data_IF_667058530085
#
_entry.id   IF_667058530085
#
_cell.length_a   1.000
_cell.length_b   1.000
_cell.length_c   1.000
_cell.angle_alpha   90.00
_cell.angle_beta   90.00
_cell.angle_gamma   90.00
#
_symmetry.space_group_name_H-M   'P 1'
#
loop_
_entity.id
_entity.type
_entity.pdbx_description
1 polymer ?
#
# COMPACT_ATOMS: atom_id res chain seq x y z
N UNK A 1 -11.92 -5.21 -19.84
CA UNK A 1 -11.31 -5.62 -18.40
C UNK A 1 -9.99 -5.10 -18.18
N UNK A 2 -9.86 -4.12 -17.74
CA UNK A 2 -8.48 -3.53 -17.10
C UNK A 2 -8.60 -2.51 -15.74
N UNK A 3 -9.49 -2.73 -15.10
CA UNK A 3 -9.66 -2.00 -13.29
C UNK A 3 -8.51 -2.05 -12.98
N UNK A 4 -7.83 -3.54 -12.86
CA UNK A 4 -6.81 -3.97 -11.75
C UNK A 4 -5.60 -3.08 -11.89
N UNK A 5 -5.64 -2.75 -13.55
CA UNK A 5 -4.48 -1.65 -13.67
C UNK A 5 -4.39 -0.25 -13.44
N UNK A 6 -5.77 0.44 -13.17
CA UNK A 6 -5.90 1.86 -12.48
C UNK A 6 -5.73 2.08 -11.16
N UNK A 7 -6.08 1.25 -9.75
CA UNK A 7 -6.25 1.02 -8.69
C UNK A 7 -4.63 0.89 -8.06
N UNK A 8 -3.72 -0.05 -8.75
CA UNK A 8 -2.48 0.16 -8.76
C UNK A 8 -1.38 0.98 -9.14
N UNK A 9 -1.77 1.88 -10.51
CA UNK A 9 -1.28 2.82 -10.68
C UNK A 9 -1.54 3.91 -10.03
N UNK A 10 -2.99 3.98 -9.19
CA UNK A 10 -3.26 5.03 -8.68
C UNK A 10 -2.23 4.75 -7.06
N UNK A 11 -2.12 3.92 -6.86
CA UNK A 11 -1.12 3.67 -5.34
C UNK A 11 0.17 3.83 -5.44
N UNK A 12 0.75 3.28 -6.88
CA UNK A 12 1.86 3.61 -7.22
C UNK A 12 2.59 5.36 -7.73
N UNK A 13 1.29 5.79 -8.23
CA UNK A 13 1.68 7.64 -8.75
C UNK A 13 1.42 8.36 -7.33
N UNK A 14 0.64 7.66 -6.35
CA UNK A 14 0.50 8.95 -4.87
C UNK A 14 2.20 9.24 -4.51
N UNK A 15 2.63 10.30 -4.24
CA UNK A 15 3.25 10.85 -3.43
C UNK A 15 3.87 10.74 -2.18
N UNK A 16 2.50 11.04 -1.63
CA UNK A 16 2.69 10.71 0.14
C UNK A 16 2.15 9.10 0.90
N UNK A 17 2.66 9.06 2.04
CA UNK A 17 2.30 7.37 2.54
C UNK A 17 0.39 7.63 2.82
N UNK A 18 0.11 8.66 3.20
CA UNK A 18 -1.04 9.00 3.42
C UNK A 18 -2.29 8.69 2.29
N UNK A 19 -1.93 9.27 1.23
CA UNK A 19 -2.00 9.06 0.04
C UNK A 19 -2.42 7.62 -0.27
N UNK A 20 -1.20 7.06 -0.57
CA UNK A 20 -0.98 4.91 -0.55
C UNK A 20 -1.94 4.48 0.44
N UNK A 21 -2.11 5.35 2.13
CA UNK A 21 -2.82 4.43 2.72
C UNK A 21 -4.15 4.34 2.24
N UNK A 22 -4.93 5.69 2.06
CA UNK A 22 -6.35 5.90 1.73
C UNK A 22 -6.47 5.22 0.18
N UNK A 23 -5.61 4.90 -0.57
CA UNK A 23 -5.82 4.31 -2.03
C UNK A 23 -6.15 2.76 -1.51
N UNK A 24 -5.05 2.30 -0.33
CA UNK A 24 -5.12 0.81 -0.24
C UNK A 24 -6.74 0.27 0.39
N UNK A 25 -6.78 1.30 1.42
CA UNK A 25 -8.42 1.01 2.30
C UNK A 25 -9.50 1.24 1.61
N UNK A 26 -9.59 2.08 0.17
CA UNK A 26 -10.29 1.88 -0.94
C UNK A 26 -10.64 0.62 -1.56
N UNK A 27 -9.51 0.37 -2.24
CA UNK A 27 -9.00 -0.79 -3.16
C UNK A 27 -8.67 -2.27 -2.48
N UNK A 28 -8.65 -2.21 -1.37
CA UNK A 28 -8.61 -3.60 -0.85
C UNK A 28 -9.62 -4.83 -0.87
N UNK A 29 -10.48 -4.36 -0.87
CA UNK A 29 -12.09 -5.15 -1.25
C UNK A 29 -12.26 -5.39 -2.67
N UNK A 30 -11.61 -5.21 -3.71
CA UNK A 30 -11.06 -5.51 -4.79
C UNK A 30 -9.97 -5.41 -5.96
N UNK A 31 -8.81 -5.08 -4.82
CA UNK A 31 -7.32 -5.53 -5.41
C UNK A 31 -7.65 -7.25 -5.35
N UNK A 32 -6.45 -7.66 -6.62
CA UNK A 32 -6.35 -9.13 -6.85
C UNK A 32 -4.77 -9.18 -5.98
N UNK A 33 -4.84 -10.55 -5.82
CA UNK A 33 -3.33 -11.00 -5.10
C UNK A 33 -2.59 -10.08 -5.94
N UNK A 34 -2.06 -10.23 -6.97
CA UNK A 34 -0.69 -9.63 -7.92
C UNK A 34 -0.90 -8.40 -7.80
N UNK A 35 -2.14 -7.38 -7.57
CA UNK A 35 -1.51 -5.97 -7.25
C UNK A 35 -1.24 -5.77 -6.14
N UNK A 36 -1.41 -6.41 -5.00
CA UNK A 36 -1.00 -6.50 -3.72
C UNK A 36 0.17 -6.83 -3.31
N UNK A 37 0.72 -7.54 -4.25
CA UNK A 37 2.26 -8.40 -4.14
C UNK A 37 2.89 -6.82 -4.95
N UNK A 38 2.45 -6.51 -5.92
CA UNK A 38 2.96 -5.02 -6.83
C UNK A 38 3.09 -3.95 -5.50
N UNK A 39 2.29 -3.94 -4.74
CA UNK A 39 2.23 -2.74 -3.87
C UNK A 39 3.03 -3.03 -2.78
N UNK A 40 2.91 -4.13 -2.12
CA UNK A 40 4.12 -4.23 -1.32
C UNK A 40 5.30 -4.44 -1.98
N UNK A 41 5.64 -4.82 -3.42
CA UNK A 41 7.00 -4.80 -3.80
C UNK A 41 7.43 -3.12 -3.84
N UNK A 42 6.52 -2.15 -4.47
CA UNK A 42 6.93 -0.80 -4.52
C UNK A 42 7.33 -0.29 -3.27
N UNK A 43 6.97 -0.50 -1.95
CA UNK A 43 7.70 -0.63 -0.83
C UNK A 43 8.79 -1.01 -0.08
N UNK A 44 9.51 -1.99 -1.22
CA UNK A 44 10.44 -3.02 -0.83
C UNK A 44 10.03 -4.30 0.58
N UNK A 45 8.84 -4.20 0.15
CA UNK A 45 8.23 -5.28 1.54
C UNK A 45 7.83 -6.77 0.60
N UNK A 46 8.58 -7.83 1.68
CA UNK A 46 8.83 -9.38 0.95
C UNK A 46 7.23 -9.72 2.03
N UNK A 47 6.43 -10.03 1.24
CA UNK A 47 5.10 -10.72 1.58
C UNK A 47 5.30 -12.46 1.72
N UNK A 48 6.69 -12.75 1.18
CA UNK A 48 7.07 -14.48 1.82
C UNK A 48 5.82 -15.47 1.26
N UNK A 49 4.91 -14.96 0.57
CA UNK A 49 4.23 -16.24 -0.24
C UNK A 49 2.93 -15.88 1.20
N UNK A 50 3.07 -14.57 2.03
CA UNK A 50 1.69 -14.63 2.81
C UNK A 50 0.82 -14.36 1.69
N UNK A 51 -1.10 -14.78 2.41
CA UNK A 51 -2.02 -14.11 1.96
C UNK A 51 -2.40 -12.80 1.23
N UNK A 52 -3.82 -13.06 0.65
CA UNK A 52 -3.95 -11.43 0.01
C UNK A 52 -4.22 -10.50 1.17
N UNK A 53 -4.93 -10.93 2.52
CA UNK A 53 -5.33 -10.03 3.14
C UNK A 53 -4.03 -10.25 4.33
N UNK A 54 -2.82 -10.63 4.91
CA UNK A 54 -1.98 -10.93 5.52
C UNK A 54 -0.71 -9.48 4.23
N UNK A 55 -1.04 -9.88 3.53
CA UNK A 55 -0.13 -8.63 2.55
C UNK A 55 -0.76 -7.57 2.76
N UNK A 56 -1.93 -7.14 2.66
CA UNK A 56 -2.62 -6.11 2.76
C UNK A 56 -2.66 -5.12 4.25
N UNK A 57 -2.41 -6.52 5.11
CA UNK A 57 -2.20 -5.76 6.67
C UNK A 57 -0.88 -5.29 6.89
N UNK A 58 0.51 -6.19 6.61
CA UNK A 58 1.48 -5.81 6.34
C UNK A 58 2.06 -4.32 5.42
N UNK A 59 1.15 -3.99 4.17
CA UNK A 59 1.60 -2.73 3.69
C UNK A 59 1.11 -1.30 4.41
N UNK A 60 -0.31 -1.78 5.25
CA UNK A 60 -1.36 -1.17 6.22
C UNK A 60 -0.29 -0.39 7.84
N UNK A 61 0.77 -1.36 7.67
CA UNK A 61 1.71 -1.46 9.17
C UNK A 61 2.40 -0.32 8.40
N UNK A 62 2.84 -1.00 7.81
CA UNK A 62 3.83 0.08 7.32
C UNK A 62 3.95 1.56 6.50
N UNK A 63 2.93 1.52 6.27
CA UNK A 63 2.33 2.88 5.83
C UNK A 63 2.25 3.54 7.14
N UNK A 64 1.76 3.14 7.93
CA UNK A 64 0.81 3.96 8.98
C UNK A 64 2.73 4.24 9.91
N UNK A 65 3.06 3.35 10.02
CA UNK A 65 4.43 3.68 10.43
C UNK A 65 5.36 5.11 10.03
N UNK A 66 5.48 4.92 8.55
CA UNK A 66 5.93 5.46 7.99
C UNK A 66 5.19 7.11 8.34
N UNK A 67 3.53 7.57 8.59
CA UNK A 67 2.97 8.37 8.60
C UNK A 67 3.49 8.92 9.76
N UNK A 68 3.40 8.34 11.20
CA UNK A 68 3.90 8.63 12.27
C UNK A 68 5.45 9.16 12.37
N UNK A 69 6.19 8.66 11.95
CA UNK A 69 7.62 8.99 11.61
C UNK A 69 8.01 10.14 11.32
N UNK A 70 7.14 10.31 9.70
CA UNK A 70 7.50 11.70 9.32
C UNK A 70 7.00 12.97 9.52
N UNK A 71 5.86 12.93 10.24
CA UNK A 71 4.57 13.64 11.28
C UNK A 71 5.61 13.84 12.58
N UNK A 72 6.79 13.03 13.22
CA UNK A 72 7.74 13.09 13.95
C UNK A 72 8.67 14.21 14.06
N UNK A 73 9.29 13.84 12.80
CA UNK A 73 10.55 14.54 11.79
C UNK A 73 10.10 16.21 11.31
N UNK A 74 8.50 16.33 10.96
CA UNK A 74 7.99 18.05 10.72
C UNK A 74 7.94 18.61 12.25
N UNK A 75 8.00 18.16 13.14
CA UNK A 75 7.37 19.01 14.51
C UNK A 75 8.77 19.11 15.46
N UNK A 76 10.38 18.73 14.96
CA UNK A 76 11.12 19.51 15.55
C UNK A 76 11.48 20.95 14.31
#
# INVERSE_FOLDING_TARGET
MEKINEDLMRFLDADEYEDKLSILEEVKGRADEKSVQLMAASLSLATGGASKEDSIDLIRDHLTMQIQYDGKRMRN
#
